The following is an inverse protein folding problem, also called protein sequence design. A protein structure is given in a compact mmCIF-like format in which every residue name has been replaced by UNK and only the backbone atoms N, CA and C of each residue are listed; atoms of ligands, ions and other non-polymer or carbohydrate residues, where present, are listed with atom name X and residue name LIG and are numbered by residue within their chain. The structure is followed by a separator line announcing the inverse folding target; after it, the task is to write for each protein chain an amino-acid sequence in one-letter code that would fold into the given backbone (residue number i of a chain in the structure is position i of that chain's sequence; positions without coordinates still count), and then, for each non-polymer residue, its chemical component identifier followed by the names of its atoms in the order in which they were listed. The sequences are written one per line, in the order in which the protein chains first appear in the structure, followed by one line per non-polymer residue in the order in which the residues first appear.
data_IF_891091023155
#
_entry.id   IF_891091023155
#
_cell.length_a   1.000
_cell.length_b   1.000
_cell.length_c   1.000
_cell.angle_alpha   90.00
_cell.angle_beta   90.00
_cell.angle_gamma   90.00
#
_symmetry.space_group_name_H-M   'P 1'
#
loop_
_entity.id
_entity.type
_entity.pdbx_description
1 polymer ?
#
# COMPACT_ATOMS: atom_id res chain seq x y z
N UNK A 1 -34.84 1.60 -7.97
CA UNK A 1 -33.95 0.94 -7.73
C UNK A 1 -33.11 1.04 -6.49
N UNK A 2 -33.28 0.24 -5.73
CA UNK A 2 -32.70 -0.05 -3.82
C UNK A 2 -31.23 0.10 -3.72
N UNK A 3 -30.75 -0.08 -4.67
CA UNK A 3 -29.32 -0.38 -4.42
C UNK A 3 -27.87 0.55 -4.96
N UNK A 4 -26.89 0.42 -4.80
CA UNK A 4 -25.62 1.68 -6.10
C UNK A 4 -24.61 0.60 -5.93
N UNK A 5 -24.05 0.55 -7.24
CA UNK A 5 -22.99 0.09 -7.79
C UNK A 5 -21.92 1.05 -8.09
N UNK A 6 -20.52 0.34 -7.49
CA UNK A 6 -19.44 1.96 -7.09
C UNK A 6 -17.94 0.81 -7.73
N UNK A 7 -16.96 1.73 -8.37
CA UNK A 7 -15.66 1.02 -8.69
C UNK A 7 -14.68 1.36 -7.11
N UNK A 8 -14.35 0.28 -7.00
CA UNK A 8 -13.68 0.35 -5.23
C UNK A 8 -12.43 1.05 -5.48
N UNK A 9 -11.95 1.35 -6.71
CA UNK A 9 -10.68 2.10 -6.87
C UNK A 9 -11.19 3.81 -6.61
N UNK A 10 -12.58 4.06 -7.45
CA UNK A 10 -12.79 5.44 -6.95
C UNK A 10 -13.66 6.00 -5.98
N UNK A 11 -13.75 5.01 -4.93
CA UNK A 11 -13.85 5.04 -3.58
C UNK A 11 -13.19 5.16 -2.63
N UNK A 12 -11.84 4.74 -3.00
CA UNK A 12 -10.48 4.79 -2.29
C UNK A 12 -9.86 5.86 -2.96
N UNK A 13 -10.30 6.23 -3.92
CA UNK A 13 -9.11 7.57 -4.08
C UNK A 13 -8.15 7.16 -4.77
N UNK A 14 -7.64 5.61 -5.42
CA UNK A 14 -6.36 4.84 -6.07
C UNK A 14 -5.95 5.73 -7.20
N UNK A 15 -6.59 6.53 -8.10
CA UNK A 15 -6.45 7.11 -9.13
C UNK A 15 -5.99 8.93 -9.04
N UNK A 16 -5.32 9.17 -9.21
CA UNK A 16 -5.14 10.58 -8.70
C UNK A 16 -5.83 11.55 -9.95
N UNK A 17 -5.56 11.25 -10.99
CA UNK A 17 -5.88 12.00 -12.46
C UNK A 17 -7.55 12.08 -12.77
N UNK A 18 -8.21 10.99 -12.48
CA UNK A 18 -9.35 11.03 -12.67
C UNK A 18 -10.20 10.58 -11.66
N UNK A 19 -11.30 11.24 -11.34
CA UNK A 19 -12.39 10.63 -10.30
C UNK A 19 -13.89 10.87 -11.48
N UNK A 20 -14.39 9.97 -11.40
CA UNK A 20 -16.13 9.91 -12.04
C UNK A 20 -16.55 11.18 -11.30
N UNK A 21 -17.30 11.87 -11.73
CA UNK A 21 -18.59 12.61 -11.47
C UNK A 21 -19.61 12.18 -10.41
N UNK A 22 -19.73 10.80 -10.41
CA UNK A 22 -20.90 10.23 -9.62
C UNK A 22 -20.34 9.42 -8.67
N UNK A 23 -18.77 9.23 -8.34
CA UNK A 23 -18.27 8.63 -7.03
C UNK A 23 -17.92 9.72 -6.09
N UNK A 24 -17.99 9.16 -4.99
CA UNK A 24 -18.13 10.12 -3.60
C UNK A 24 -16.13 9.01 -3.79
N UNK A 25 -15.37 10.15 -3.10
CA UNK A 25 -14.17 9.61 -2.88
C UNK A 25 -14.48 9.69 -1.05
N UNK A 26 -14.03 8.27 -0.41
CA UNK A 26 -14.34 8.07 1.15
C UNK A 26 -12.75 8.41 1.72
N UNK A 27 -11.85 7.80 0.91
CA UNK A 27 -10.18 7.75 1.56
C UNK A 27 -9.07 8.27 0.57
N UNK A 28 -8.05 8.71 0.49
CA UNK A 28 -6.65 9.09 -0.08
C UNK A 28 -6.37 7.76 -0.16
N UNK A 29 -6.45 6.79 -0.85
CA UNK A 29 -5.63 5.63 -0.38
C UNK A 29 -4.06 6.00 -1.37
N UNK A 30 -4.20 6.35 -2.57
CA UNK A 30 -2.62 6.45 -3.66
C UNK A 30 -2.04 7.18 -2.67
N UNK A 31 -2.25 8.57 -1.80
CA UNK A 31 -1.52 8.89 -1.34
C UNK A 31 -0.71 8.38 0.02
N UNK A 32 -1.83 7.77 1.03
CA UNK A 32 -1.12 6.69 1.78
C UNK A 32 -0.61 5.38 1.46
N UNK A 33 -0.84 5.13 0.30
CA UNK A 33 0.57 4.40 -0.70
C UNK A 33 1.74 4.61 -0.72
N UNK A 34 1.74 5.81 -1.31
CA UNK A 34 2.76 6.65 -1.82
C UNK A 34 3.55 7.06 -0.64
N UNK A 35 3.10 7.22 0.60
CA UNK A 35 3.72 7.51 1.56
C UNK A 35 4.56 6.07 2.15
N UNK A 36 3.93 5.31 2.31
CA UNK A 36 4.02 3.85 3.54
C UNK A 36 5.19 3.44 2.40
N UNK A 37 5.26 3.44 0.66
CA UNK A 37 6.28 2.70 0.13
C UNK A 37 7.71 3.78 0.40
N UNK A 38 7.69 5.33 0.45
CA UNK A 38 8.79 6.03 0.61
C UNK A 38 9.11 5.82 2.13
N UNK A 39 8.28 5.59 3.37
CA UNK A 39 9.20 5.47 4.51
C UNK A 39 9.79 3.29 4.65
N UNK A 40 9.18 2.77 4.09
CA UNK A 40 9.60 1.35 4.11
C UNK A 40 11.20 2.12 2.70
N UNK A 41 11.45 2.55 1.92
CA UNK A 41 12.58 2.93 1.32
C UNK A 41 13.53 3.33 2.27
N UNK A 42 12.99 4.24 3.10
CA UNK A 42 13.85 4.87 4.26
C UNK A 42 14.53 4.03 5.16
N UNK A 43 13.56 3.25 5.53
CA UNK A 43 14.09 1.87 6.38
C UNK A 43 14.75 1.25 5.88
N UNK A 44 14.74 0.37 4.98
CA UNK A 44 15.05 -0.45 4.28
C UNK A 44 16.64 0.71 4.10
N UNK A 45 17.11 1.80 3.92
CA UNK A 45 18.15 2.44 3.27
C UNK A 45 19.21 2.85 4.73
N UNK A 46 18.34 3.26 6.10
CA UNK A 46 18.81 2.96 7.14
C UNK A 46 19.02 1.80 7.81
N UNK A 47 18.87 0.63 7.75
CA UNK A 47 18.72 -0.72 8.15
C UNK A 47 17.91 -0.32 9.82
N UNK A 48 17.09 0.22 9.63
CA UNK A 48 15.70 -0.31 10.16
C UNK A 48 15.01 -1.44 10.00
N UNK A 49 14.79 -1.60 8.63
CA UNK A 49 13.97 -2.76 7.64
C UNK A 49 15.24 -3.73 7.30
N UNK A 50 14.73 -5.13 7.60
CA UNK A 50 14.55 -5.75 8.48
C UNK A 50 14.55 -5.92 9.70
N UNK A 51 13.87 -5.24 11.05
CA UNK A 51 14.22 -5.72 12.14
C UNK A 51 14.06 -7.38 12.48
N UNK A 52 14.26 -7.70 13.80
CA UNK A 52 14.51 -8.81 14.53
C UNK A 52 13.15 -9.85 14.33
N UNK A 53 12.14 -8.98 14.29
CA UNK A 53 10.70 -10.53 14.07
C UNK A 53 10.53 -9.96 12.24
N UNK A 54 10.89 -9.18 11.58
CA UNK A 54 10.80 -9.77 10.19
C UNK A 54 12.36 -10.03 9.30
N UNK A 55 13.22 -10.33 10.40
CA UNK A 55 14.23 -11.37 9.43
C UNK A 55 13.68 -12.88 9.38
N UNK A 56 13.73 -13.78 8.46
CA UNK A 56 14.09 -15.20 8.29
C UNK A 56 15.09 -15.23 8.57
N UNK A 57 15.63 -16.17 9.13
CA UNK A 57 16.22 -17.34 10.02
C UNK A 57 16.99 -17.90 8.58
N UNK A 58 17.38 -17.75 7.21
CA UNK A 58 17.93 -18.26 6.26
C UNK A 58 18.91 -19.48 6.72
N UNK A 59 18.32 -20.56 7.42
CA UNK A 59 19.27 -21.58 7.53
C UNK A 59 20.61 -21.75 6.27
N UNK A 60 21.41 -21.75 6.22
CA UNK A 60 22.04 -21.91 5.16
C UNK A 60 22.90 -23.43 5.37
N UNK A 61 22.47 -24.46 6.02
CA UNK A 61 22.08 -26.10 6.08
C UNK A 61 21.00 -26.63 5.26
N UNK A 62 20.50 -25.32 4.31
CA UNK A 62 19.37 -25.65 3.58
C UNK A 62 19.90 -25.90 2.36
N UNK A 63 20.85 -25.35 2.34
CA UNK A 63 21.84 -25.38 0.74
C UNK A 63 22.58 -26.27 0.67
N UNK A 64 22.97 -27.05 1.70
CA UNK A 64 23.98 -28.10 0.78
C UNK A 64 23.47 -29.63 0.85
#
# INVERSE_FOLDING_TARGET
CDGQVQVFHDLLGLYTEFSPKHAKKYADVASLMKKSLQDYVTEVKSGEFPDEIHMSHADLSDLN
#
